data_IF_798417354304
#
_entry.id   IF_798417354304
#
_cell.length_a   1.000
_cell.length_b   1.000
_cell.length_c   1.000
_cell.angle_alpha   90.00
_cell.angle_beta   90.00
_cell.angle_gamma   90.00
#
_symmetry.space_group_name_H-M   'P 1'
#
loop_
_entity.id
_entity.type
_entity.pdbx_description
1 polymer ?
#
# COMPACT_ATOMS: atom_id res chain seq x y z
N UNK A 1 -13.23 -15.62 -2.71
CA UNK A 1 -14.04 -14.68 -2.38
C UNK A 1 -15.51 -15.53 -3.17
N UNK A 2 -16.07 -16.02 -2.02
CA UNK A 2 -17.79 -16.31 -2.81
C UNK A 2 -18.86 -14.92 -2.71
N UNK A 3 -18.68 -13.82 -3.76
CA UNK A 3 -19.31 -13.05 -4.07
C UNK A 3 -21.36 -13.36 -3.53
N UNK A 4 -21.40 -14.46 -4.52
CA UNK A 4 -23.02 -14.71 -4.54
C UNK A 4 -23.99 -15.57 -2.83
N UNK A 5 -22.59 -15.32 -2.26
CA UNK A 5 -23.38 -15.82 -0.66
C UNK A 5 -23.74 -14.55 0.21
N UNK A 6 -24.94 -14.98 0.90
CA UNK A 6 -25.52 -13.62 1.69
C UNK A 6 -24.69 -12.85 2.79
N UNK A 7 -23.27 -13.13 2.73
CA UNK A 7 -22.94 -12.56 4.15
C UNK A 7 -21.83 -11.31 3.13
N UNK A 8 -21.55 -10.03 4.11
CA UNK A 8 -21.00 -9.36 3.26
C UNK A 8 -19.66 -9.52 3.28
N UNK A 9 -18.66 -8.87 2.28
CA UNK A 9 -17.31 -8.54 1.94
C UNK A 9 -16.81 -7.64 1.83
N UNK A 10 -15.98 -7.12 2.16
CA UNK A 10 -14.99 -5.74 1.64
C UNK A 10 -13.50 -6.18 0.64
N UNK A 11 -13.49 -5.27 0.16
CA UNK A 11 -11.98 -5.47 -1.11
C UNK A 11 -11.98 -4.76 -1.12
N UNK A 12 -10.69 -4.33 -0.80
CA UNK A 12 -9.71 -3.12 -1.04
C UNK A 12 -8.55 -3.46 -2.46
N UNK A 13 -8.89 -2.90 -3.66
CA UNK A 13 -7.94 -2.71 -4.75
C UNK A 13 -6.93 -1.72 -4.57
N UNK A 14 -5.41 -1.82 -4.43
CA UNK A 14 -4.71 -0.55 -4.57
C UNK A 14 -4.54 -0.91 -6.48
N UNK A 15 -4.81 -0.39 -6.87
CA UNK A 15 -3.99 0.09 -8.63
C UNK A 15 -2.99 0.77 -8.37
N UNK A 16 -2.36 1.31 -9.59
CA UNK A 16 -1.94 2.28 -10.12
C UNK A 16 -2.32 3.86 -9.64
N UNK A 17 -3.26 4.62 -10.33
CA UNK A 17 -3.34 5.29 -9.87
C UNK A 17 -4.88 5.59 -8.75
N UNK A 18 -5.48 4.48 -8.76
CA UNK A 18 -6.45 4.67 -7.56
C UNK A 18 -6.25 3.47 -6.71
N UNK A 19 -7.12 3.56 -5.62
CA UNK A 19 -7.53 2.66 -4.49
C UNK A 19 -9.22 2.57 -4.47
N UNK A 20 -9.32 1.26 -5.23
CA UNK A 20 -11.29 1.08 -4.57
C UNK A 20 -11.45 -0.06 -3.55
N UNK A 21 -12.55 0.52 -2.45
CA UNK A 21 -13.21 0.20 -2.04
C UNK A 21 -14.86 -0.36 -2.09
N UNK A 22 -14.74 -1.60 -2.32
CA UNK A 22 -15.74 -2.07 -2.42
C UNK A 22 -16.65 -3.08 -1.28
N UNK A 23 -17.46 -2.74 -0.95
CA UNK A 23 -18.21 -3.45 -0.60
C UNK A 23 -19.30 -4.10 -0.60
N UNK A 24 -19.42 -5.98 -0.70
CA UNK A 24 -20.12 -6.74 -1.85
C UNK A 24 -21.20 -7.33 -0.58
N UNK A 25 -22.64 -7.68 -1.13
CA UNK A 25 -23.39 -8.33 -0.36
C UNK A 25 -24.62 -8.68 -1.10
N UNK A 26 -24.78 -10.56 -1.47
CA UNK A 26 -25.64 -11.38 -2.13
C UNK A 26 -25.61 -10.64 -4.07
N UNK A 27 -24.18 -11.41 -3.77
CA UNK A 27 -23.61 -10.46 -5.81
C UNK A 27 -23.50 -9.09 -5.83
N UNK A 28 -24.01 -8.60 -4.99
CA UNK A 28 -24.47 -6.77 -5.38
C UNK A 28 -23.48 -6.17 -5.00
N UNK A 29 -22.62 -4.34 -4.96
CA UNK A 29 -21.99 -3.92 -4.47
C UNK A 29 -22.96 -2.77 -3.88
N UNK A 30 -22.91 -3.35 -2.55
CA UNK A 30 -23.83 -1.92 -1.82
C UNK A 30 -23.00 -0.52 -1.21
N UNK A 31 -22.10 -0.55 -1.48
CA UNK A 31 -20.78 0.42 -1.35
C UNK A 31 -19.42 0.21 -1.97
N UNK A 32 -19.24 1.93 -2.61
CA UNK A 32 -17.79 1.50 -2.92
C UNK A 32 -17.33 3.61 -3.20
N UNK A 33 -15.92 3.48 -2.91
CA UNK A 33 -15.51 4.32 -2.70
C UNK A 33 -13.71 4.33 -2.88
N UNK A 34 -13.46 5.51 -3.96
CA UNK A 34 -12.38 5.40 -4.29
C UNK A 34 -11.57 6.85 -4.06
N UNK A 35 -10.66 6.50 -3.67
CA UNK A 35 -9.64 7.90 -3.65
C UNK A 35 -8.17 7.22 -4.41
N UNK A 36 -7.75 8.53 -4.74
CA UNK A 36 -6.17 9.12 -5.64
C UNK A 36 -5.01 8.70 -5.02
N UNK A 37 -5.15 7.96 -3.55
CA UNK A 37 -3.93 7.52 -3.80
C UNK A 37 -3.69 5.86 -3.68
N UNK A 38 -2.47 5.44 -4.28
CA UNK A 38 -2.38 4.09 -5.04
C UNK A 38 -0.66 3.71 -5.38
N UNK A 39 -0.81 2.81 -5.98
CA UNK A 39 0.85 2.72 -6.72
C UNK A 39 1.87 3.60 -7.08
N UNK A 40 1.27 4.59 -7.74
CA UNK A 40 1.77 5.85 -8.23
C UNK A 40 2.26 6.66 -7.37
N UNK A 41 1.73 7.14 -6.29
CA UNK A 41 1.86 8.09 -5.22
C UNK A 41 2.73 7.58 -4.32
N UNK A 42 3.10 6.18 -4.31
CA UNK A 42 3.94 5.54 -3.43
C UNK A 42 5.45 5.45 -4.54
N UNK A 43 5.35 5.51 -5.76
CA UNK A 43 6.72 5.91 -6.67
C UNK A 43 7.00 7.29 -6.81
N UNK A 44 5.89 7.65 -6.94
CA UNK A 44 6.21 9.64 -6.67
C UNK A 44 6.89 10.08 -4.90
N UNK A 45 6.43 9.43 -3.95
CA UNK A 45 6.70 9.45 -2.53
C UNK A 45 8.58 9.05 -2.57
N UNK A 46 8.87 7.92 -3.25
CA UNK A 46 9.97 7.63 -3.20
C UNK A 46 11.24 8.09 -4.16
N UNK A 47 10.76 8.64 -5.51
CA UNK A 47 11.29 9.60 -6.36
C UNK A 47 11.75 11.13 -5.43
N UNK A 48 10.85 11.61 -4.38
CA UNK A 48 11.03 12.83 -3.86
C UNK A 48 12.10 12.53 -2.29
N UNK A 49 11.82 11.30 -2.33
CA UNK A 49 12.58 11.06 -0.97
C UNK A 49 14.12 10.64 -1.50
N UNK A 50 14.06 10.12 -2.74
CA UNK A 50 15.92 9.82 -3.37
C UNK A 50 16.43 10.88 -3.52
N UNK A 51 15.28 12.12 -4.44
CA UNK A 51 15.77 13.56 -4.12
C UNK A 51 16.58 14.17 -3.26
N UNK A 52 15.53 14.53 -2.24
CA UNK A 52 15.77 14.82 -0.85
C UNK A 52 16.96 14.71 -0.18
N UNK A 53 17.01 13.39 0.09
CA UNK A 53 17.47 12.95 1.18
C UNK A 53 19.05 12.04 0.65
N UNK A 54 18.90 11.86 -0.62
CA UNK A 54 20.09 11.12 -1.14
C UNK A 54 21.01 11.78 -2.26
N UNK A 55 20.08 12.84 -2.63
CA UNK A 55 20.70 13.66 -3.71
C UNK A 55 20.32 12.99 -4.92
N UNK A 56 20.04 12.06 -5.30
CA UNK A 56 19.81 11.32 -6.24
C UNK A 56 18.55 10.78 -7.21
N UNK A 57 18.86 11.68 -8.51
CA UNK A 57 17.33 11.65 -8.90
C UNK A 57 17.04 9.95 -9.72
N UNK A 58 15.79 9.73 -9.71
CA UNK A 58 15.40 8.86 -9.79
C UNK A 58 14.20 8.48 -11.10
N UNK A 59 14.03 8.17 -12.24
CA UNK A 59 12.88 7.85 -12.61
C UNK A 59 11.54 7.43 -11.75
N UNK A 60 10.68 7.13 -12.29
CA UNK A 60 9.35 7.11 -11.66
C UNK A 60 9.46 5.09 -12.39
N UNK A 61 10.08 4.99 -12.86
CA UNK A 61 10.38 3.05 -13.09
C UNK A 61 11.53 2.93 -12.62
N UNK A 62 12.78 4.00 -12.32
CA UNK A 62 13.34 3.41 -10.96
C UNK A 62 12.94 2.98 -9.58
N UNK A 63 11.93 4.36 -9.34
CA UNK A 63 11.03 4.07 -8.40
C UNK A 63 10.51 3.04 -7.85
N UNK A 64 9.62 2.65 -8.76
CA UNK A 64 9.34 1.01 -8.76
C UNK A 64 9.85 -0.03 -8.67
N UNK A 65 11.11 0.28 -9.35
CA UNK A 65 12.40 -1.10 -8.81
C UNK A 65 12.49 -0.87 -7.32
N UNK A 66 12.38 0.14 -6.43
CA UNK A 66 13.18 0.81 -5.60
C UNK A 66 11.68 -0.16 -4.39
N UNK A 67 10.89 0.34 -5.16
CA UNK A 67 9.50 -0.35 -4.04
C UNK A 67 9.52 -1.97 -4.40
N UNK A 68 9.44 -2.32 -5.29
CA UNK A 68 10.06 -3.70 -5.18
C UNK A 68 10.37 -4.90 -4.53
N UNK A 69 12.19 -4.26 -4.56
CA UNK A 69 13.08 -4.56 -4.06
C UNK A 69 12.86 -4.22 -2.25
N UNK A 70 12.80 -3.15 -1.97
CA UNK A 70 13.26 -2.59 -0.61
C UNK A 70 12.03 -2.26 0.06
N UNK A 71 10.58 -1.94 -0.96
CA UNK A 71 9.77 -1.27 -0.11
C UNK A 71 8.94 -1.93 0.89
N UNK A 72 8.36 -1.52 2.00
CA UNK A 72 7.77 -1.82 3.20
C UNK A 72 6.55 -0.81 3.57
N UNK A 73 5.66 -1.68 4.17
CA UNK A 73 4.59 -0.74 4.77
C UNK A 73 5.09 -0.75 6.67
N UNK A 74 6.04 -1.20 7.01
CA UNK A 74 6.42 -1.63 8.17
C UNK A 74 7.75 -1.07 8.38
N UNK A 75 7.86 -0.99 9.29
CA UNK A 75 10.06 -0.28 9.57
C UNK A 75 10.28 -1.83 10.28
N UNK A 76 9.40 -2.37 11.05
CA UNK A 76 9.74 -4.09 11.46
C UNK A 76 9.00 -4.77 10.80
N UNK A 77 10.37 -5.55 9.92
CA UNK A 77 9.76 -7.04 9.32
C UNK A 77 10.02 -7.93 9.98
N UNK A 78 9.31 -8.97 10.72
CA UNK A 78 9.75 -9.52 11.64
C UNK A 78 10.44 -10.75 11.11
N UNK A 79 9.93 -11.00 9.52
CA UNK A 79 10.38 -12.32 9.06
C UNK A 79 10.59 -11.60 7.13
N UNK A 80 11.33 -12.27 6.47
CA UNK A 80 11.87 -12.31 4.89
C UNK A 80 11.87 -10.61 4.72
N UNK A 81 11.98 -10.19 5.61
CA UNK A 81 13.28 -8.65 5.70
C UNK A 81 13.95 -8.75 4.40
N UNK A 82 13.84 -7.72 3.11
CA UNK A 82 14.80 -7.79 2.00
C UNK A 82 16.02 -7.42 2.68
N UNK A 83 17.07 -7.64 1.72
CA UNK A 83 18.31 -6.98 1.73
C UNK A 83 18.59 -5.51 1.41
N UNK A 84 19.40 -4.53 1.79
CA UNK A 84 19.73 -3.29 1.60
C UNK A 84 19.96 -3.38 -0.56
N UNK A 85 18.92 -2.16 -1.12
CA UNK A 85 19.37 -2.13 -2.09
C UNK A 85 20.06 -1.30 -2.63
N UNK A 86 21.01 -1.47 -3.72
CA UNK A 86 21.74 0.00 -4.24
C UNK A 86 21.42 0.15 -5.74
N UNK A 87 21.26 1.99 -5.60
CA UNK A 87 20.54 2.16 -6.38
C UNK A 87 21.49 3.26 -7.07
N UNK A 88 21.00 3.10 -8.48
CA UNK A 88 22.06 4.06 -9.28
C UNK A 88 21.70 4.99 -10.07
N UNK A 89 21.97 5.86 -9.72
CA UNK A 89 21.79 7.13 -10.48
C UNK A 89 22.74 8.63 -10.33
N UNK A 90 22.10 9.60 -11.15
CA UNK A 90 22.59 10.54 -11.40
C UNK A 90 22.68 11.78 -10.02
N UNK A 91 24.03 12.06 -9.69
CA UNK A 91 23.71 13.53 -8.44
C UNK A 91 22.78 14.29 -9.35
N UNK A 92 21.77 14.91 -8.01
CA UNK A 92 20.65 16.06 -8.80
C UNK A 92 21.30 17.20 -9.16
N UNK A 93 22.30 17.38 -8.74
CA UNK A 93 23.18 18.79 -8.40
C UNK A 93 24.44 18.81 -9.84
N UNK A 94 25.09 18.15 -9.25
CA UNK A 94 26.25 17.81 -10.26
C UNK A 94 26.36 16.99 -11.44
N UNK A 95 25.15 15.84 -11.87
CA UNK A 95 24.99 15.17 -12.59
C UNK A 95 25.64 13.85 -13.02
N UNK A 96 27.15 13.73 -11.86
CA UNK A 96 27.78 12.73 -11.50
C UNK A 96 27.24 11.31 -11.50
N UNK A 97 27.69 10.35 -11.57
CA UNK A 97 27.30 8.67 -10.96
C UNK A 97 27.00 8.52 -9.63
N UNK A 98 26.07 8.20 -8.93
CA UNK A 98 26.09 8.06 -7.74
C UNK A 98 25.35 6.37 -7.29
N UNK A 99 25.58 5.23 -6.84
CA UNK A 99 25.75 4.35 -5.84
C UNK A 99 25.32 4.69 -4.43
N UNK A 100 23.69 4.63 -4.26
CA UNK A 100 23.55 4.76 -3.00
C UNK A 100 22.40 3.58 -2.34
N UNK A 101 23.12 2.79 -1.00
CA UNK A 101 22.47 1.99 -0.86
C UNK A 101 21.58 2.48 0.10
N UNK A 102 20.11 1.41 -0.14
CA UNK A 102 19.00 2.24 0.36
C UNK A 102 18.23 0.81 1.22
N UNK A 103 17.66 1.10 2.56
CA UNK A 103 17.18 -0.39 3.24
C UNK A 103 15.60 -0.25 3.51
N UNK A 104 14.80 -1.07 3.75
CA UNK A 104 13.22 -1.03 3.85
C UNK A 104 13.01 -0.29 4.73
N UNK A 105 13.74 -0.32 5.75
CA UNK A 105 13.02 0.77 7.30
C UNK A 105 12.94 1.89 6.47
N UNK A 106 13.52 2.89 5.33
CA UNK A 106 13.84 4.06 5.32
C UNK A 106 12.57 4.35 4.33
N UNK A 107 12.56 3.37 3.35
CA UNK A 107 11.58 3.63 2.55
C UNK A 107 10.21 3.26 2.98
N UNK A 108 9.86 2.60 4.20
CA UNK A 108 8.49 2.49 5.06
C UNK A 108 8.58 3.51 5.43
N UNK A 109 9.39 4.99 5.77
CA UNK A 109 9.37 5.81 6.28
C UNK A 109 8.66 6.94 5.62
N UNK A 110 9.38 6.75 3.88
CA UNK A 110 8.96 7.71 3.38
C UNK A 110 7.32 7.52 2.81
N UNK A 111 7.26 5.85 2.82
CA UNK A 111 5.47 5.69 2.33
C UNK A 111 4.69 5.55 3.38
N UNK A 112 4.73 6.09 4.54
CA UNK A 112 4.12 6.15 5.49
C UNK A 112 3.00 6.93 5.81
N UNK A 113 3.00 8.32 5.12
CA UNK A 113 1.80 9.25 4.38
C UNK A 113 0.69 8.56 3.62
N UNK A 114 1.27 7.81 2.49
CA UNK A 114 0.70 7.78 1.16
C UNK A 114 -0.51 6.34 2.22
N UNK A 115 0.46 5.48 2.83
CA UNK A 115 -0.14 4.05 3.47
C UNK A 115 -1.44 4.72 4.39
N UNK A 116 -1.05 6.01 5.19
CA UNK A 116 -1.85 5.89 6.22
C UNK A 116 -3.42 6.62 5.71
N UNK A 117 -3.04 7.54 4.58
CA UNK A 117 -4.34 7.93 3.31
C UNK A 117 -5.67 6.49 3.36
N UNK A 118 -4.81 5.67 2.86
CA UNK A 118 -5.35 3.92 2.14
C UNK A 118 -5.71 3.69 3.78
N UNK A 119 -5.54 3.64 4.88
CA UNK A 119 -5.34 3.25 6.25
C UNK A 119 -7.32 4.22 6.67
N UNK A 120 -7.03 5.37 6.33
CA UNK A 120 -7.96 6.48 6.98
C UNK A 120 -9.26 5.78 5.79
N UNK A 121 -8.86 5.48 4.48
CA UNK A 121 -10.25 5.69 3.64
C UNK A 121 -11.08 4.24 4.38
N UNK A 122 -9.78 2.92 4.34
CA UNK A 122 -10.70 2.25 4.87
C UNK A 122 -11.90 2.53 5.96
N UNK A 123 -10.84 2.65 7.17
CA UNK A 123 -11.66 2.87 8.82
C UNK A 123 -13.16 3.79 7.74
N UNK A 124 -13.21 4.93 6.87
CA UNK A 124 -14.18 5.76 6.85
C UNK A 124 -15.06 4.42 5.77
N UNK A 125 -15.11 3.83 5.14
CA UNK A 125 -15.32 2.87 4.31
C UNK A 125 -15.92 1.91 5.46
N UNK A 126 -15.62 1.30 6.18
CA UNK A 126 -16.05 0.77 7.23
C UNK A 126 -17.01 1.62 8.28
N UNK A 127 -16.72 3.01 9.08
CA UNK A 127 -18.01 3.61 9.27
C UNK A 127 -19.24 3.83 8.90
N UNK A 128 -19.15 3.92 7.03
CA UNK A 128 -20.04 3.48 6.53
C UNK A 128 -21.02 2.31 6.00
N UNK A 129 -20.41 1.78 7.07
CA UNK A 129 -20.85 0.25 6.22
C UNK A 129 -22.10 -0.40 7.56
N UNK A 130 -23.35 -0.53 7.33
CA UNK A 130 -24.70 -1.17 7.91
C UNK A 130 -24.00 -2.08 8.86
N UNK A 131 -24.42 -2.07 10.13
CA UNK A 131 -23.88 -3.35 11.22
C UNK A 131 -24.03 -4.35 11.19
N UNK A 132 -24.32 -4.87 10.13
CA UNK A 132 -25.07 -6.52 9.69
C UNK A 132 -23.82 -6.89 8.70
N UNK A 133 -23.72 -6.16 7.98
CA UNK A 133 -22.80 -6.25 6.85
C UNK A 133 -21.33 -6.43 7.82
N UNK A 134 -20.85 -5.06 8.39
CA UNK A 134 -19.78 -5.12 9.55
C UNK A 134 -19.22 -6.33 9.79
N UNK A 135 -20.34 -7.12 10.67
CA UNK A 135 -20.42 -8.39 11.23
C UNK A 135 -20.09 -9.46 10.24
N UNK A 136 -20.70 -9.36 8.83
CA UNK A 136 -19.45 -10.13 8.48
C UNK A 136 -18.45 -9.97 7.77
N UNK A 137 -17.82 -8.67 7.67
CA UNK A 137 -16.72 -8.72 7.13
C UNK A 137 -15.30 -8.93 8.56
N UNK A 138 -15.82 -8.55 9.16
CA UNK A 138 -14.94 -8.94 10.68
C UNK A 138 -14.46 -10.14 10.98
N UNK A 139 -15.88 -11.05 10.26
CA UNK A 139 -16.07 -12.38 10.33
C UNK A 139 -14.75 -13.08 9.08
N UNK A 140 -15.33 -12.48 7.91
CA UNK A 140 -15.03 -12.94 6.76
C UNK A 140 -13.26 -12.73 6.53
N UNK A 141 -12.91 -11.30 7.27
CA UNK A 141 -11.89 -10.58 6.95
C UNK A 141 -12.09 -9.93 5.65
N UNK A 142 -11.06 -9.19 5.28
CA UNK A 142 -11.00 -7.55 4.27
C UNK A 142 -9.83 -8.78 3.02
N UNK A 143 -10.59 -8.02 1.79
CA UNK A 143 -9.73 -8.61 0.69
C UNK A 143 -8.52 -7.65 0.36
N UNK A 144 -7.13 -7.96 -0.02
CA UNK A 144 -6.53 -7.01 -0.83
C UNK A 144 -6.36 -7.59 -2.02
N UNK A 145 -6.53 -6.05 -2.68
CA UNK A 145 -6.46 -6.85 -4.93
C UNK A 145 -5.73 -5.77 -5.08
N UNK A 146 -5.04 -5.97 -6.34
CA UNK A 146 -4.16 -5.07 -7.45
C UNK A 146 -2.89 -5.02 -6.83
N UNK A 147 -2.03 -4.63 -7.61
CA UNK A 147 -0.57 -4.85 -8.10
C UNK A 147 0.45 -3.57 -6.15
N UNK A 148 -0.39 -3.11 -5.70
CA UNK A 148 -0.09 -2.06 -4.58
C UNK A 148 -0.16 -3.43 -3.42
N UNK A 149 -1.38 -4.59 -3.26
CA UNK A 149 -1.75 -5.01 -2.28
C UNK A 149 -0.39 -6.11 -1.84
N UNK A 150 0.73 -5.90 -3.04
CA UNK A 150 2.17 -6.81 -2.67
C UNK A 150 3.24 -6.24 -2.20
N UNK A 151 2.76 -5.15 -1.33
CA UNK A 151 3.58 -4.27 -0.69
C UNK A 151 3.82 -4.94 0.50
N UNK A 152 5.60 -5.07 1.11
CA UNK A 152 5.60 -5.69 2.01
C UNK A 152 5.07 -5.22 3.66
N UNK A 153 4.62 -6.28 4.15
CA UNK A 153 4.19 -5.61 5.01
C UNK A 153 2.52 -5.07 5.22
N UNK A 154 2.16 -4.39 4.20
CA UNK A 154 0.77 -3.87 4.18
C UNK A 154 -0.52 -4.57 4.73
N UNK A 155 -0.57 -5.73 4.45
CA UNK A 155 -1.79 -6.50 5.19
C UNK A 155 -1.61 -6.38 6.76
N UNK A 156 -0.23 -6.71 7.30
CA UNK A 156 0.10 -6.69 8.57
C UNK A 156 -0.17 -5.09 9.16
N UNK A 157 0.15 -4.31 8.51
CA UNK A 157 0.20 -2.69 8.93
C UNK A 157 -1.29 -2.38 8.90
N UNK A 158 -2.29 -3.27 8.30
CA UNK A 158 -3.80 -2.77 7.84
C UNK A 158 -4.59 -3.69 9.06
N UNK A 159 -3.63 -4.58 9.04
CA UNK A 159 -4.24 -5.56 10.23
C UNK A 159 -4.13 -5.18 11.21
N UNK A 160 -2.77 -4.63 11.74
CA UNK A 160 -3.26 -4.23 13.74
C UNK A 160 -3.19 -2.52 13.19
N UNK A 161 -3.60 -1.93 12.55
CA UNK A 161 -4.62 -0.64 12.74
C UNK A 161 -6.41 -0.93 12.82
N UNK A 162 -6.67 -1.47 12.17
CA UNK A 162 -7.93 -1.84 11.55
C UNK A 162 -8.19 -2.85 12.50
N UNK A 163 -7.77 -3.66 12.77
CA UNK A 163 -8.27 -5.02 13.99
C UNK A 163 -8.97 -5.93 13.30
N UNK A 164 -8.93 -6.11 12.13
CA UNK A 164 -9.72 -6.90 11.36
C UNK A 164 -8.61 -7.98 10.40
N UNK A 165 -8.34 -9.04 10.00
CA UNK A 165 -7.34 -10.08 9.16
C UNK A 165 -7.90 -9.14 7.60
N UNK A 166 -6.80 -8.88 7.49
CA UNK A 166 -6.24 -8.58 6.05
C UNK A 166 -6.00 -9.84 5.14
N UNK A 167 -6.80 -10.23 3.73
CA UNK A 167 -5.67 -11.09 3.52
C UNK A 167 -5.20 -10.77 1.71
N UNK A 168 -3.99 -11.10 0.79
CA UNK A 168 -4.13 -10.59 -0.03
C UNK A 168 -4.60 -12.00 -1.44
#
# INVERSE_FOLDING_TARGET
LDVTAPNGNMIVDIGGGTTEIAVISLGGIVANTSIKVAGDDLNADIQEYMSRQHNVKVSERMAERIKIHVGSALTDLEENAPEEYIVHGPNKITALPMEVPVCYQEIAHCLDKSVAKIETAVLAALENTPPEIYADIVKNGIYLAGGGALLRGLDKRLTNKIKIPFHV
#
